data_IF_778264926401
#
_entry.id   IF_778264926401
#
_cell.length_a   1.000
_cell.length_b   1.000
_cell.length_c   1.000
_cell.angle_alpha   90.00
_cell.angle_beta   90.00
_cell.angle_gamma   90.00
#
_symmetry.space_group_name_H-M   'P 1'
#
loop_
_entity.id
_entity.type
_entity.pdbx_description
1 polymer ?
#
# COMPACT_ATOMS: atom_id res chain seq x y z
N UNK A 1 -15.72 13.96 1.14
CA UNK A 1 -14.60 14.13 -0.36
C UNK A 1 -14.35 12.99 -0.81
N UNK A 2 -14.62 12.82 -1.75
CA UNK A 2 -13.87 11.20 -2.57
C UNK A 2 -12.24 11.99 -3.50
N UNK A 3 -11.78 12.64 -3.79
CA UNK A 3 -10.36 13.10 -4.32
C UNK A 3 -9.57 13.49 -3.58
N UNK A 4 -8.75 13.30 -3.52
CA UNK A 4 -7.45 13.93 -2.70
C UNK A 4 -7.61 15.64 -2.69
N UNK A 5 -7.24 15.91 -1.60
CA UNK A 5 -7.47 17.45 -1.57
C UNK A 5 -5.96 18.24 -2.20
N UNK A 6 -6.39 19.59 -2.58
CA UNK A 6 -5.48 20.03 -3.66
C UNK A 6 -6.02 20.93 -5.04
N UNK A 7 -5.33 21.42 -5.62
CA UNK A 7 -5.95 22.25 -6.88
C UNK A 7 -5.91 21.01 -8.02
N UNK A 8 -6.73 21.09 -8.75
CA UNK A 8 -7.15 19.45 -9.70
C UNK A 8 -8.53 20.29 -10.58
N UNK A 9 -8.44 19.50 -11.70
CA UNK A 9 -9.42 20.18 -12.64
C UNK A 9 -11.02 19.56 -12.27
N UNK A 10 -11.23 18.24 -11.21
CA UNK A 10 -12.29 18.25 -10.63
C UNK A 10 -12.13 17.53 -9.16
N UNK A 11 -13.32 18.04 -8.28
CA UNK A 11 -13.67 17.88 -6.75
C UNK A 11 -14.41 16.81 -7.16
N UNK A 12 -14.83 15.77 -6.23
CA UNK A 12 -16.02 14.68 -5.99
C UNK A 12 -16.08 14.56 -4.90
N UNK A 13 -17.55 15.16 -4.55
CA UNK A 13 -18.26 14.88 -3.43
C UNK A 13 -19.21 13.25 -3.46
N UNK A 14 -18.92 12.70 -2.41
CA UNK A 14 -19.79 11.53 -2.24
C UNK A 14 -20.73 11.57 -1.05
N UNK A 15 -22.23 11.22 -1.60
CA UNK A 15 -23.49 11.13 -0.55
C UNK A 15 -23.80 9.73 -0.53
N UNK A 16 -23.75 9.13 0.76
CA UNK A 16 -24.58 7.47 0.55
C UNK A 16 -25.22 7.37 1.37
N UNK A 17 -26.90 6.82 1.34
CA UNK A 17 -27.48 6.34 2.26
C UNK A 17 -29.14 6.44 1.47
N UNK A 18 -29.96 6.30 2.39
CA UNK A 18 -31.50 6.68 1.78
C UNK A 18 -31.63 8.28 1.51
N UNK A 19 -31.07 9.08 2.02
CA UNK A 19 -31.71 9.95 1.96
C UNK A 19 -30.78 11.26 0.93
N UNK A 20 -29.81 9.94 0.22
CA UNK A 20 -28.90 10.65 -0.41
C UNK A 20 -29.73 11.21 -1.79
N UNK A 21 -30.31 11.10 -2.50
CA UNK A 21 -30.71 11.58 -3.60
C UNK A 21 -31.68 12.32 -3.12
N UNK A 22 -32.34 12.87 -1.90
CA UNK A 22 -33.21 13.89 -1.29
C UNK A 22 -32.47 15.12 -1.29
N UNK A 23 -31.35 15.38 -0.29
CA UNK A 23 -29.97 15.97 -0.18
C UNK A 23 -29.53 16.90 -1.50
N UNK A 24 -29.60 15.51 -2.57
CA UNK A 24 -28.89 16.37 -3.95
C UNK A 24 -29.76 17.07 -4.62
N UNK A 25 -31.05 16.43 -4.63
CA UNK A 25 -32.23 17.40 -4.91
C UNK A 25 -31.97 18.60 -4.65
N UNK A 26 -31.73 18.45 -3.16
CA UNK A 26 -32.02 20.24 -3.02
C UNK A 26 -30.45 21.42 -3.04
N UNK A 27 -29.41 20.38 -3.55
CA UNK A 27 -28.34 21.36 -3.69
C UNK A 27 -28.37 21.47 -5.28
N UNK A 28 -29.08 21.07 -6.09
CA UNK A 28 -28.77 20.46 -7.38
C UNK A 28 -29.73 21.21 -8.77
N UNK A 29 -29.17 22.38 -9.38
CA UNK A 29 -30.12 22.45 -10.66
C UNK A 29 -29.69 22.23 -11.66
N UNK A 30 -30.83 21.93 -12.27
CA UNK A 30 -30.44 21.21 -13.90
C UNK A 30 -30.29 22.40 -15.21
N UNK A 31 -28.90 22.32 -15.97
CA UNK A 31 -28.56 23.39 -16.58
C UNK A 31 -29.49 23.92 -17.57
N UNK A 32 -30.46 22.73 -17.92
CA UNK A 32 -31.53 22.86 -18.95
C UNK A 32 -32.83 22.96 -19.29
N UNK A 33 -33.52 22.22 -19.49
CA UNK A 33 -35.13 22.20 -20.22
C UNK A 33 -35.38 22.34 -18.53
N UNK A 34 -36.54 23.20 -17.87
CA UNK A 34 -37.27 22.75 -16.81
C UNK A 34 -38.28 21.36 -16.90
N UNK A 35 -38.22 20.29 -15.78
CA UNK A 35 -38.71 19.41 -15.35
C UNK A 35 -38.13 18.19 -16.17
N UNK A 36 -36.24 18.04 -15.32
CA UNK A 36 -35.61 16.75 -15.71
C UNK A 36 -35.55 16.56 -14.61
N UNK A 37 -35.92 15.00 -14.28
CA UNK A 37 -35.57 14.31 -13.65
C UNK A 37 -34.06 13.81 -13.19
N UNK A 38 -33.78 13.73 -11.98
CA UNK A 38 -32.52 12.56 -11.77
C UNK A 38 -32.57 11.46 -12.13
N UNK A 39 -32.18 10.68 -13.19
CA UNK A 39 -32.04 9.27 -13.69
C UNK A 39 -30.82 8.36 -12.82
N UNK A 40 -31.15 7.13 -13.19
CA UNK A 40 -30.07 6.23 -12.25
C UNK A 40 -29.04 6.12 -13.21
N UNK A 41 -27.87 5.89 -13.11
CA UNK A 41 -26.04 5.84 -13.37
C UNK A 41 -26.40 6.89 -14.96
N UNK A 42 -26.63 7.94 -14.52
CA UNK A 42 -26.78 8.92 -15.62
C UNK A 42 -26.09 10.51 -14.98
N UNK A 43 -25.23 11.08 -15.73
CA UNK A 43 -25.14 12.23 -15.68
C UNK A 43 -25.45 13.44 -16.17
N UNK A 44 -25.67 13.87 -14.98
CA UNK A 44 -26.51 15.06 -15.44
C UNK A 44 -25.66 16.57 -15.60
N UNK A 45 -25.53 17.45 -15.63
CA UNK A 45 -25.19 18.68 -15.89
C UNK A 45 -26.03 19.90 -15.23
N UNK A 46 -25.45 20.74 -14.52
CA UNK A 46 -26.54 21.56 -13.61
C UNK A 46 -25.74 22.66 -13.04
N UNK A 47 -25.80 23.07 -11.67
CA UNK A 47 -25.50 24.48 -10.79
C UNK A 47 -25.60 23.62 -9.69
N UNK A 48 -24.74 23.31 -8.60
CA UNK A 48 -24.95 23.39 -7.34
C UNK A 48 -25.32 25.11 -6.68
N UNK A 49 -25.95 24.51 -5.69
CA UNK A 49 -26.83 26.39 -5.13
C UNK A 49 -26.83 26.12 -4.06
N UNK A 50 -26.30 27.31 -3.11
CA UNK A 50 -26.93 27.14 -1.48
C UNK A 50 -28.43 27.26 -1.71
N UNK A 51 -28.41 27.32 0.14
CA UNK A 51 -30.37 27.42 0.41
C UNK A 51 -30.74 28.59 0.16
N UNK A 52 -30.14 29.57 -0.27
CA UNK A 52 -30.57 31.55 -0.38
C UNK A 52 -31.10 31.06 -2.53
N UNK A 53 -30.45 29.72 -2.71
CA UNK A 53 -30.43 29.40 -4.33
C UNK A 53 -29.13 30.41 -5.42
N UNK A 54 -28.39 31.08 -4.64
CA UNK A 54 -27.03 31.52 -5.04
C UNK A 54 -25.99 30.31 -5.64
N UNK A 55 -25.32 31.00 -6.59
CA UNK A 55 -24.61 29.53 -7.45
C UNK A 55 -23.45 29.60 -6.68
N UNK A 56 -22.74 27.87 -6.60
CA UNK A 56 -21.58 28.25 -5.95
C UNK A 56 -20.70 27.20 -7.05
N UNK A 57 -21.16 26.71 -7.95
CA UNK A 57 -20.40 25.70 -9.01
C UNK A 57 -21.51 25.22 -10.12
N UNK A 58 -20.68 25.09 -11.23
CA UNK A 58 -21.23 24.45 -12.08
C UNK A 58 -20.53 22.43 -12.04
N UNK A 59 -21.69 22.09 -12.04
CA UNK A 59 -21.44 20.41 -11.67
C UNK A 59 -22.15 19.43 -12.47
N UNK A 60 -21.75 18.50 -12.26
CA UNK A 60 -22.27 17.24 -13.01
C UNK A 60 -22.48 16.10 -11.36
N UNK A 61 -23.85 15.60 -11.62
CA UNK A 61 -24.54 14.75 -10.96
C UNK A 61 -24.56 13.25 -11.12
N UNK A 62 -24.25 12.52 -10.77
CA UNK A 62 -24.68 11.19 -10.98
C UNK A 62 -25.28 10.61 -9.83
N UNK A 63 -26.34 9.60 -10.21
CA UNK A 63 -27.12 9.27 -9.65
C UNK A 63 -26.95 7.72 -9.25
N UNK A 64 -26.63 6.85 -8.37
CA UNK A 64 -26.39 5.29 -8.60
C UNK A 64 -27.34 4.59 -7.16
N UNK A 65 -28.34 4.04 -7.96
CA UNK A 65 -29.68 3.57 -7.09
C UNK A 65 -29.26 1.91 -6.35
N UNK A 66 -29.54 1.89 -5.29
CA UNK A 66 -29.15 1.05 -4.34
C UNK A 66 -29.84 -0.46 -4.93
N UNK A 67 -29.51 -1.82 -4.90
CA UNK A 67 -28.26 -2.43 -4.29
C UNK A 67 -27.23 -2.12 -5.56
N UNK A 68 -26.91 -1.47 -6.81
CA UNK A 68 -26.44 -1.54 -7.68
C UNK A 68 -25.63 -0.07 -7.49
N UNK A 69 -24.86 -0.08 -6.07
CA UNK A 69 -23.87 1.33 -6.04
C UNK A 69 -22.57 0.48 -5.09
N UNK A 70 -21.97 1.84 -4.60
CA UNK A 70 -20.21 0.74 -4.07
C UNK A 70 -20.76 0.30 -2.65
N UNK A 71 -21.79 0.94 -1.72
CA UNK A 71 -21.99 0.47 -0.47
C UNK A 71 -23.17 -0.23 -0.43
N UNK A 72 -24.24 -0.49 -1.89
CA UNK A 72 -25.04 -1.30 -1.96
C UNK A 72 -26.57 -0.18 -1.69
N UNK A 73 -26.47 1.32 -0.86
CA UNK A 73 -27.61 2.11 -0.85
C UNK A 73 -27.77 2.69 -2.21
N UNK A 74 -28.43 3.75 -1.66
CA UNK A 74 -28.25 5.30 -2.70
C UNK A 74 -27.12 5.98 -2.77
N UNK A 75 -26.65 6.39 -3.56
CA UNK A 75 -25.22 6.75 -3.89
C UNK A 75 -25.63 7.77 -4.75
N UNK A 76 -24.93 9.06 -4.18
CA UNK A 76 -25.17 10.58 -4.98
C UNK A 76 -23.10 11.01 -5.16
N UNK A 77 -23.31 11.59 -6.60
CA UNK A 77 -21.42 12.29 -6.43
C UNK A 77 -21.84 12.86 -7.26
N UNK A 78 -21.77 14.48 -6.81
CA UNK A 78 -21.16 15.30 -7.55
C UNK A 78 -19.91 15.99 -7.57
N UNK A 79 -20.02 15.89 -8.77
CA UNK A 79 -18.42 16.59 -9.41
C UNK A 79 -18.24 17.86 -9.71
N UNK A 80 -17.75 18.62 -9.20
CA UNK A 80 -17.50 19.95 -9.06
C UNK A 80 -15.59 20.20 -9.73
N UNK A 81 -15.39 21.86 -9.32
CA UNK A 81 -14.25 22.31 -9.90
C UNK A 81 -13.44 21.61 -8.64
N UNK A 82 -12.10 20.96 -9.26
CA UNK A 82 -11.47 20.50 -7.71
C UNK A 82 -10.81 21.52 -6.93
N UNK A 83 -11.15 22.96 -6.89
CA UNK A 83 -10.42 23.80 -5.82
C UNK A 83 -10.86 23.66 -4.56
N UNK A 84 -10.26 24.07 -3.51
CA UNK A 84 -10.49 23.61 -1.88
C UNK A 84 -12.02 24.52 -1.93
N UNK A 85 -12.51 25.91 -2.31
CA UNK A 85 -13.08 26.43 -1.85
C UNK A 85 -14.57 25.72 -2.55
N UNK A 86 -14.54 25.69 -3.98
CA UNK A 86 -16.04 24.87 -4.63
C UNK A 86 -16.35 23.35 -3.56
N UNK A 87 -15.42 22.50 -3.39
CA UNK A 87 -15.65 21.51 -2.70
C UNK A 87 -15.81 21.42 -1.53
N UNK A 88 -15.08 22.57 -0.66
CA UNK A 88 -15.56 22.69 0.50
C UNK A 88 -17.14 23.53 0.86
N UNK A 89 -17.42 24.16 -0.01
CA UNK A 89 -18.85 25.15 -0.21
C UNK A 89 -19.39 24.04 -0.29
N UNK A 90 -19.86 23.38 -1.72
CA UNK A 90 -20.98 22.26 -1.88
C UNK A 90 -21.09 20.95 -0.47
N UNK A 91 -19.93 20.51 -0.33
CA UNK A 91 -19.84 20.17 1.20
C UNK A 91 -20.51 20.39 2.73
N UNK A 92 -20.20 21.85 2.77
CA UNK A 92 -20.81 22.40 3.70
C UNK A 92 -22.57 22.70 3.43
N UNK A 93 -23.25 22.25 2.34
CA UNK A 93 -24.07 22.43 1.90
C UNK A 93 -24.81 21.09 2.33
N UNK A 94 -24.36 20.48 1.58
CA UNK A 94 -24.30 18.89 2.04
C UNK A 94 -24.66 18.53 3.15
N UNK A 95 -23.86 18.90 4.25
CA UNK A 95 -24.33 19.11 5.92
C UNK A 95 -25.02 19.45 6.29
N UNK A 96 -25.47 20.56 5.86
CA UNK A 96 -26.62 22.35 6.25
C UNK A 96 -28.16 21.11 5.99
N UNK A 97 -28.09 19.92 4.92
CA UNK A 97 -29.11 19.11 4.56
C UNK A 97 -28.99 18.07 5.18
N UNK A 98 -28.75 17.73 6.31
CA UNK A 98 -28.86 16.21 7.12
C UNK A 98 -27.66 15.32 6.92
N UNK A 99 -26.82 15.68 5.75
CA UNK A 99 -25.48 14.97 5.98
C UNK A 99 -24.67 14.74 7.08
N UNK A 100 -24.13 14.03 7.76
CA UNK A 100 -22.79 13.88 8.28
C UNK A 100 -21.88 13.40 7.59
N UNK A 101 -19.99 14.07 8.25
CA UNK A 101 -19.19 13.57 7.87
C UNK A 101 -18.62 12.37 7.37
N UNK A 102 -18.49 11.05 6.62
CA UNK A 102 -17.99 10.30 6.60
C UNK A 102 -16.89 9.65 7.41
N UNK A 103 -16.70 8.79 8.13
CA UNK A 103 -15.47 8.49 8.83
C UNK A 103 -14.38 7.85 7.41
N UNK A 104 -12.85 7.93 7.88
CA UNK A 104 -12.14 7.29 6.96
C UNK A 104 -12.42 6.01 6.65
N UNK A 105 -12.24 5.68 5.49
CA UNK A 105 -12.62 4.49 4.89
C UNK A 105 -13.99 3.49 5.32
N UNK A 106 -15.04 4.61 5.30
CA UNK A 106 -16.73 4.38 5.76
C UNK A 106 -17.13 3.89 4.84
N UNK A 107 -17.60 3.91 3.17
CA UNK A 107 -17.64 3.61 2.08
C UNK A 107 -17.45 2.38 2.05
N UNK A 108 -16.37 1.65 1.91
CA UNK A 108 -15.74 0.53 2.09
C UNK A 108 -16.14 -0.26 3.37
N UNK A 109 -16.29 0.18 4.52
CA UNK A 109 -16.98 -0.91 5.64
C UNK A 109 -18.58 -0.97 5.04
N UNK A 110 -19.41 0.34 4.66
CA UNK A 110 -20.22 0.07 4.63
C UNK A 110 -20.75 -1.25 3.01
N UNK A 111 -19.99 -1.16 2.47
CA UNK A 111 -20.23 -2.23 1.09
C UNK A 111 -19.31 -3.53 1.64
N UNK A 112 -18.57 -3.47 2.45
CA UNK A 112 -18.19 -4.98 3.77
C UNK A 112 -19.72 -5.40 4.46
N UNK A 113 -19.85 -4.62 5.22
CA UNK A 113 -21.57 -4.95 6.16
C UNK A 113 -22.73 -4.86 5.68
N UNK A 114 -22.77 -4.47 4.49
CA UNK A 114 -23.62 -4.85 3.25
C UNK A 114 -23.45 -6.20 2.03
N UNK A 115 -22.73 -6.97 2.64
CA UNK A 115 -22.58 -8.16 2.20
C UNK A 115 -21.77 -8.04 0.19
N UNK A 116 -21.81 -6.57 -0.15
CA UNK A 116 -20.98 -6.51 -1.78
C UNK A 116 -19.80 -6.96 -1.64
N UNK A 117 -19.16 -6.66 -0.62
CA UNK A 117 -17.57 -7.27 -0.78
C UNK A 117 -16.85 -8.24 0.62
N UNK A 118 -16.32 -8.42 0.43
CA UNK A 118 -15.65 -9.50 2.13
C UNK A 118 -14.58 -8.59 2.81
N UNK A 119 -13.69 -9.26 3.66
CA UNK A 119 -12.99 -8.36 4.38
C UNK A 119 -11.71 -8.03 4.27
N UNK A 120 -11.62 -9.24 3.30
CA UNK A 120 -10.19 -9.43 2.40
C UNK A 120 -10.45 -8.51 0.94
N UNK A 121 -11.31 -8.46 -0.08
CA UNK A 121 -11.80 -7.38 -0.64
C UNK A 121 -11.79 -5.99 -0.13
N UNK A 122 -12.34 -5.89 0.79
CA UNK A 122 -12.18 -4.45 1.35
C UNK A 122 -10.87 -4.12 1.66
N UNK A 123 -9.53 -4.84 2.14
CA UNK A 123 -8.50 -4.50 2.57
C UNK A 123 -7.51 -4.15 1.25
N UNK A 124 -8.06 -5.18 0.18
CA UNK A 124 -7.49 -4.81 -1.17
C UNK A 124 -7.59 -3.39 -1.56
N UNK A 125 -8.57 -3.09 -1.52
CA UNK A 125 -9.30 -1.72 -1.95
C UNK A 125 -8.11 -0.68 -1.71
N UNK A 126 -7.63 -0.49 -0.21
CA UNK A 126 -7.00 0.30 0.10
C UNK A 126 -5.37 0.28 -0.43
N UNK A 127 -5.48 -1.34 -0.23
CA UNK A 127 -3.70 -1.90 -0.88
C UNK A 127 -3.36 -1.29 -2.39
N UNK A 128 -4.53 -1.38 -3.24
CA UNK A 128 -4.62 -0.97 -3.92
C UNK A 128 -4.55 0.42 -4.43
N UNK A 129 -5.13 1.48 -4.00
CA UNK A 129 -5.03 3.26 -3.77
C UNK A 129 -3.81 3.48 -3.07
N UNK A 130 -2.74 2.49 -2.49
CA UNK A 130 -1.78 3.03 -1.89
C UNK A 130 -0.60 2.19 -2.56
N UNK A 131 -1.03 1.52 -3.33
CA UNK A 131 -0.15 0.49 -4.24
C UNK A 131 1.18 1.59 -4.88
N UNK A 132 2.42 1.21 -4.85
CA UNK A 132 3.83 2.04 -5.65
C UNK A 132 4.19 1.27 -6.65
N UNK A 133 3.87 0.12 -7.17
CA UNK A 133 4.52 -0.51 -7.97
C UNK A 133 3.16 -0.88 -9.03
N UNK A 134 3.21 -1.48 -10.42
CA UNK A 134 2.72 -2.36 -10.91
C UNK A 134 2.31 -3.31 -10.77
N UNK A 135 3.62 -4.28 -9.91
CA UNK A 135 3.32 -6.05 -9.35
C UNK A 135 2.38 -5.43 -7.97
N UNK A 136 2.55 -4.85 -7.08
CA UNK A 136 1.38 -4.76 -5.92
C UNK A 136 0.06 -3.92 -6.59
N UNK A 137 -0.59 -3.14 -7.33
CA UNK A 137 -1.26 -2.99 -7.66
C UNK A 137 -1.81 -3.90 -8.40
N UNK A 138 -1.50 -4.89 -9.40
CA UNK A 138 -1.68 -6.38 -9.37
C UNK A 138 -1.96 -7.62 -8.77
N UNK A 139 -1.11 -7.49 -8.03
CA UNK A 139 -1.88 -8.21 -6.69
C UNK A 139 -2.75 -7.87 -5.76
N UNK A 140 -2.80 -6.61 -5.60
CA UNK A 140 -4.29 -5.70 -4.81
C UNK A 140 -5.54 -6.11 -5.42
N UNK A 141 -5.72 -5.74 -7.50
CA UNK A 141 -6.41 -6.17 -8.22
C UNK A 141 -6.92 -7.90 -7.68
N UNK A 142 -6.21 -8.81 -7.95
CA UNK A 142 -6.68 -10.37 -8.01
C UNK A 142 -7.02 -10.44 -6.44
N UNK A 143 -6.86 -9.70 -5.87
CA UNK A 143 -7.21 -10.25 -4.15
C UNK A 143 -8.87 -8.93 -4.38
N UNK A 144 -8.95 -7.96 -5.03
CA UNK A 144 -10.25 -7.51 -4.92
C UNK A 144 -11.37 -8.03 -5.99
N UNK A 145 -10.64 -9.06 -7.01
CA UNK A 145 -11.78 -10.00 -7.52
C UNK A 145 -11.72 -11.52 -6.93
N UNK A 146 -11.31 -11.38 -5.38
CA UNK A 146 -11.77 -12.66 -4.96
C UNK A 146 -10.66 -13.66 -4.88
N UNK A 147 -9.75 -13.39 -5.55
CA UNK A 147 -8.71 -14.65 -5.64
C UNK A 147 -8.75 -15.55 -4.30
N UNK A 148 -8.13 -14.70 -3.03
CA UNK A 148 -7.86 -15.84 -1.85
C UNK A 148 -9.23 -16.00 -1.44
N UNK A 149 -10.26 -15.34 -1.24
CA UNK A 149 -11.66 -15.52 -0.67
C UNK A 149 -12.12 -16.67 -1.77
N UNK A 150 -12.02 -16.63 -2.79
CA UNK A 150 -12.53 -18.18 -3.65
C UNK A 150 -11.79 -19.24 -3.45
N UNK A 151 -10.04 -19.47 -3.00
CA UNK A 151 -9.51 -20.57 -2.29
C UNK A 151 -10.28 -20.66 -0.99
N UNK A 152 -10.17 -19.72 -0.01
CA UNK A 152 -10.83 -20.29 1.33
C UNK A 152 -12.43 -20.56 1.57
N UNK A 153 -13.26 -20.13 0.32
CA UNK A 153 -14.85 -20.61 0.38
C UNK A 153 -14.80 -22.00 -0.88
N UNK A 154 -13.26 -22.42 -1.29
CA UNK A 154 -13.53 -23.70 -1.89
C UNK A 154 -13.41 -24.86 -0.85
N UNK A 155 -12.25 -24.34 0.39
CA UNK A 155 -11.56 -25.02 1.33
C UNK A 155 -12.84 -25.38 2.28
N UNK A 156 -13.65 -24.46 2.22
CA UNK A 156 -14.97 -24.12 3.55
C UNK A 156 -15.97 -25.18 3.09
N UNK A 157 -16.13 -25.11 1.34
CA UNK A 157 -17.09 -26.08 0.94
C UNK A 157 -16.80 -27.63 0.85
N UNK A 158 -15.20 -27.78 0.88
CA UNK A 158 -14.91 -29.99 0.65
C UNK A 158 -14.85 -29.60 2.54
N UNK A 159 -14.72 -28.92 3.18
CA UNK A 159 -14.91 -29.30 4.73
C UNK A 159 -16.39 -29.40 5.54
N UNK A 160 -17.21 -28.95 4.57
CA UNK A 160 -18.76 -28.59 4.70
C UNK A 160 -19.23 -30.07 4.25
N UNK A 161 -18.81 -30.39 3.34
CA UNK A 161 -19.04 -31.99 2.98
C UNK A 161 -18.53 -33.20 3.73
N UNK A 162 -17.36 -33.11 4.17
CA UNK A 162 -16.83 -33.89 4.61
C UNK A 162 -17.49 -34.16 6.55
N UNK A 163 -17.98 -32.89 6.81
CA UNK A 163 -18.68 -32.73 8.30
C UNK A 163 -20.29 -33.27 7.84
N UNK A 164 -20.83 -33.59 6.54
CA UNK A 164 -21.89 -33.50 6.77
C UNK A 164 -21.62 -35.55 6.32
N UNK A 165 -20.83 -35.75 5.49
CA UNK A 165 -20.56 -37.01 5.58
C UNK A 165 -20.10 -37.93 7.00
N UNK A 166 -19.58 -37.28 7.74
CA UNK A 166 -19.26 -37.92 9.31
C UNK A 166 -20.22 -38.08 9.66
N UNK A 167 -21.67 -36.40 9.91
CA UNK A 167 -22.96 -36.83 10.78
C UNK A 167 -23.97 -37.68 9.93
N UNK A 168 -23.81 -38.03 8.80
CA UNK A 168 -23.96 -39.39 8.13
C UNK A 168 -24.23 -40.44 9.14
N UNK A 169 -22.27 -40.56 9.03
CA UNK A 169 -22.27 -41.62 9.59
C UNK A 169 -22.46 -42.70 11.11
N UNK A 170 -22.71 -41.00 11.53
CA UNK A 170 -22.91 -41.19 13.29
C UNK A 170 -24.67 -41.73 13.60
N UNK A 171 -25.26 -40.90 12.58
CA UNK A 171 -26.61 -40.87 12.89
C UNK A 171 -27.09 -42.79 12.29
N UNK A 172 -26.66 -42.62 11.25
CA UNK A 172 -27.07 -44.36 10.51
C UNK A 172 -25.76 -45.50 10.32
N UNK A 173 -25.24 -45.74 12.20
CA UNK A 173 -24.21 -46.36 12.30
C UNK A 173 -24.41 -48.15 11.81
N UNK A 174 -25.39 -48.83 11.47
CA UNK A 174 -26.15 -49.82 10.94
C UNK A 174 -25.94 -49.91 9.23
N UNK A 175 -25.21 -48.90 8.72
CA UNK A 175 -25.34 -49.03 7.56
C UNK A 175 -23.48 -49.18 6.87
N UNK A 176 -22.94 -50.04 6.74
CA UNK A 176 -21.37 -50.44 6.32
C UNK A 176 -20.75 -49.37 5.73
N UNK A 177 -20.60 -48.09 6.85
CA UNK A 177 -20.04 -47.75 5.81
C UNK A 177 -18.42 -47.81 5.62
N UNK A 178 -17.88 -47.97 4.23
CA UNK A 178 -16.87 -48.68 3.76
C UNK A 178 -15.41 -47.87 4.27
N UNK A 179 -14.21 -48.82 4.81
CA UNK A 179 -13.44 -48.07 4.86
C UNK A 179 -12.94 -47.39 3.96
N UNK A 180 -13.16 -47.12 2.56
CA UNK A 180 -13.11 -46.49 1.34
C UNK A 180 -13.94 -45.00 1.51
N UNK A 181 -14.92 -44.93 2.31
CA UNK A 181 -15.19 -43.39 2.51
C UNK A 181 -14.54 -42.94 3.74
N UNK A 182 -13.95 -43.32 4.44
CA UNK A 182 -12.75 -43.51 5.82
C UNK A 182 -11.43 -42.73 4.97
N UNK A 183 -10.83 -43.63 4.22
CA UNK A 183 -9.95 -43.02 3.16
C UNK A 183 -9.72 -41.56 2.55
N UNK A 184 -11.42 -41.59 1.93
CA UNK A 184 -11.70 -40.38 1.02
C UNK A 184 -11.86 -39.17 1.77
N UNK A 185 -12.24 -39.12 2.99
CA UNK A 185 -11.84 -38.43 4.18
C UNK A 185 -10.40 -37.73 4.28
N UNK A 186 -10.05 -38.71 4.42
CA UNK A 186 -8.93 -38.26 4.82
C UNK A 186 -7.78 -38.11 3.79
N UNK A 187 -8.15 -38.40 2.64
CA UNK A 187 -7.07 -37.90 1.19
C UNK A 187 -7.94 -36.17 1.00
N UNK A 188 -9.07 -36.24 1.60
CA UNK A 188 -9.29 -34.27 0.96
C UNK A 188 -9.38 -33.64 2.33
N UNK A 189 -8.86 -34.07 3.53
CA UNK A 189 -8.43 -33.65 4.66
C UNK A 189 -6.74 -32.89 4.45
N UNK A 190 -6.13 -33.83 4.03
CA UNK A 190 -4.49 -33.76 3.65
C UNK A 190 -4.54 -32.79 2.25
N UNK A 191 -5.47 -32.67 1.16
CA UNK A 191 -5.85 -32.03 0.28
C UNK A 191 -5.74 -30.32 0.96
N UNK A 192 -6.93 -30.46 1.70
CA UNK A 192 -6.92 -28.77 2.21
C UNK A 192 -5.83 -28.34 3.51
N UNK A 193 -5.07 -29.74 4.13
CA UNK A 193 -4.12 -29.16 4.83
C UNK A 193 -2.72 -28.76 3.62
N UNK A 194 -2.32 -29.41 2.71
CA UNK A 194 -1.67 -29.07 1.21
C UNK A 194 -1.85 -27.85 1.23
N UNK A 195 -3.71 -27.16 1.14
CA UNK A 195 -3.63 -26.10 0.45
C UNK A 195 -3.20 -24.84 0.95
N UNK A 196 -3.27 -25.35 2.32
CA UNK A 196 -3.17 -24.10 3.31
C UNK A 196 -1.46 -23.63 3.31
N UNK A 197 -1.34 -25.08 3.36
CA UNK A 197 0.59 -25.01 3.76
C UNK A 197 0.89 -24.08 2.64
N UNK A 198 0.55 -24.86 0.94
CA UNK A 198 1.03 -23.45 -0.09
C UNK A 198 0.84 -22.56 0.04
N UNK A 199 -0.26 -21.94 0.26
CA UNK A 199 -0.94 -20.41 0.55
C UNK A 199 0.02 -19.96 2.05
N UNK A 200 -0.17 -20.25 3.00
CA UNK A 200 1.03 -20.15 3.82
C UNK A 200 2.72 -19.83 3.26
N UNK A 201 2.85 -20.67 2.66
CA UNK A 201 4.53 -20.29 1.82
C UNK A 201 4.88 -19.31 1.85
N UNK A 202 4.01 -18.58 0.82
CA UNK A 202 3.69 -17.76 -0.10
C UNK A 202 3.05 -16.09 0.41
N UNK A 203 2.92 -16.47 1.43
CA UNK A 203 2.32 -15.13 2.39
C UNK A 203 3.27 -14.05 2.67
N UNK A 204 4.63 -14.50 3.08
CA UNK A 204 5.45 -13.75 3.25
C UNK A 204 6.38 -13.24 2.03
N UNK A 205 6.50 -13.87 0.91
CA UNK A 205 6.20 -13.14 -0.41
C UNK A 205 5.57 -12.36 -0.76
N UNK A 206 4.46 -12.14 -0.64
CA UNK A 206 3.21 -11.56 -0.85
C UNK A 206 3.20 -10.15 0.18
N UNK A 207 3.35 -10.37 1.42
CA UNK A 207 3.83 -9.18 2.06
C UNK A 207 4.70 -8.11 1.41
N UNK A 208 5.61 -8.75 0.96
CA UNK A 208 6.88 -8.10 0.34
C UNK A 208 6.14 -7.14 -0.51
N UNK A 209 5.69 -7.76 -1.80
CA UNK A 209 4.95 -7.00 -2.67
C UNK A 209 3.91 -5.76 -2.58
N UNK A 210 2.73 -6.54 -1.49
CA UNK A 210 2.20 -5.68 -0.52
C UNK A 210 2.67 -4.27 -0.28
N UNK A 211 3.36 -4.40 1.27
CA UNK A 211 3.81 -3.56 1.96
C UNK A 211 5.32 -3.13 1.46
N UNK A 212 6.40 -3.61 0.77
CA UNK A 212 7.50 -3.27 0.13
C UNK A 212 8.06 -3.55 1.09
N UNK A 213 9.55 -3.36 0.68
CA UNK A 213 11.05 -3.53 1.83
C UNK A 213 11.35 -1.71 2.55
N UNK A 214 11.40 -1.72 4.16
CA UNK A 214 11.75 -0.61 4.52
C UNK A 214 13.72 -0.93 4.70
N UNK A 215 14.22 0.06 3.84
CA UNK A 215 15.34 0.12 4.11
C UNK A 215 15.97 1.25 4.78
N UNK A 216 16.88 1.28 5.11
CA UNK A 216 17.88 2.21 5.72
C UNK A 216 19.12 2.38 5.23
N UNK A 217 20.19 3.51 4.89
CA UNK A 217 21.08 3.24 4.49
C UNK A 217 22.25 4.31 5.73
N UNK A 218 23.18 3.23 5.71
CA UNK A 218 23.72 3.65 7.05
C UNK A 218 25.58 3.87 6.38
N UNK A 219 26.15 4.17 7.11
CA UNK A 219 27.50 4.54 7.14
C UNK A 219 28.08 5.99 7.40
N UNK A 220 29.40 5.98 7.60
CA UNK A 220 30.05 7.75 7.82
C UNK A 220 29.69 8.49 7.15
N UNK A 221 30.21 9.82 6.89
CA UNK A 221 30.26 10.88 6.13
C UNK A 221 31.25 10.68 5.16
N UNK A 222 30.78 10.82 3.34
CA UNK A 222 31.64 10.77 2.90
C UNK A 222 31.93 9.12 2.35
N UNK A 223 31.23 8.44 2.48
CA UNK A 223 31.36 7.26 1.97
C UNK A 223 30.46 7.07 1.11
N UNK A 224 29.58 8.02 0.68
CA UNK A 224 28.52 7.82 -0.50
C UNK A 224 27.40 7.75 -0.61
N UNK A 225 26.86 7.25 0.62
CA UNK A 225 25.71 7.35 0.94
C UNK A 225 24.56 7.90 -0.02
N UNK A 226 24.44 9.22 -0.37
CA UNK A 226 24.08 10.46 -1.26
C UNK A 226 24.36 9.93 -2.78
N UNK A 227 25.05 9.30 -3.13
CA UNK A 227 25.69 8.98 -4.68
C UNK A 227 25.03 7.62 -4.81
N UNK A 228 25.02 6.85 -3.72
CA UNK A 228 24.04 5.38 -3.86
C UNK A 228 22.50 5.72 -3.70
N UNK A 229 22.41 6.47 -3.41
CA UNK A 229 20.87 6.43 -3.43
C UNK A 229 20.40 7.42 -5.02
N UNK A 230 21.43 8.31 -5.33
CA UNK A 230 20.92 8.67 -6.53
C UNK A 230 21.29 7.98 -7.42
N UNK A 231 22.22 7.32 -7.84
CA UNK A 231 22.70 6.05 -8.68
C UNK A 231 21.20 5.15 -8.67
N UNK A 232 20.61 4.49 -7.68
CA UNK A 232 19.51 3.71 -7.57
C UNK A 232 18.35 4.55 -7.58
N UNK A 233 17.97 5.74 -7.81
CA UNK A 233 16.83 6.94 -8.31
C UNK A 233 17.06 6.71 -9.50
N UNK A 234 18.02 6.63 -9.88
CA UNK A 234 18.13 6.99 -11.73
C UNK A 234 18.11 5.56 -12.58
N UNK A 235 18.71 4.50 -12.02
CA UNK A 235 18.43 3.21 -12.21
C UNK A 235 16.93 3.08 -12.61
N UNK A 236 16.66 2.69 -11.54
CA UNK A 236 14.96 2.13 -10.88
C UNK A 236 14.22 3.21 -10.70
N UNK A 237 13.36 4.38 -11.54
CA UNK A 237 12.25 5.07 -11.34
C UNK A 237 12.25 5.54 -10.36
N UNK A 238 12.31 6.64 -9.69
CA UNK A 238 11.60 6.91 -8.37
C UNK A 238 10.47 6.86 -8.82
N UNK A 239 9.39 6.38 -7.94
CA UNK A 239 7.66 6.54 -7.69
C UNK A 239 8.14 7.82 -7.32
N UNK A 240 8.23 9.14 -7.44
CA UNK A 240 8.22 10.45 -6.52
C UNK A 240 6.23 10.75 -6.69
N UNK A 241 5.99 10.36 -5.61
CA UNK A 241 4.37 10.66 -5.09
C UNK A 241 4.69 12.17 -4.60
N UNK A 242 4.44 13.22 -5.28
CA UNK A 242 3.67 14.60 -5.53
C UNK A 242 2.30 14.07 -4.27
N UNK A 243 2.09 13.79 -3.28
CA UNK A 243 1.23 13.96 -2.63
C UNK A 243 0.80 15.50 -1.85
N UNK A 244 0.10 16.18 -2.83
CA UNK A 244 -0.16 17.73 -2.19
C UNK A 244 -0.72 17.75 -0.53
N UNK A 245 -0.38 17.99 0.44
CA UNK A 245 -0.85 17.99 1.75
C UNK A 245 0.04 17.33 3.31
N UNK A 246 1.23 16.81 2.71
CA UNK A 246 1.90 16.12 3.96
C UNK A 246 3.27 16.68 4.21
N UNK A 247 3.13 18.09 4.31
CA UNK A 247 4.18 19.25 4.41
C UNK A 247 4.82 18.94 5.56
N UNK A 248 4.83 18.05 6.34
CA UNK A 248 5.52 17.75 7.44
C UNK A 248 6.37 16.73 7.79
N UNK A 249 6.17 15.38 7.14
CA UNK A 249 6.67 14.61 7.07
C UNK A 249 7.53 14.16 6.34
N UNK A 250 8.55 13.54 6.97
CA UNK A 250 9.95 12.83 6.00
C UNK A 250 9.55 12.49 4.40
N UNK A 251 10.29 13.58 4.16
CA UNK A 251 10.36 12.86 2.59
C UNK A 251 10.79 11.48 2.50
N UNK A 252 9.66 10.74 2.02
CA UNK A 252 9.72 9.52 1.91
C UNK A 252 10.15 8.94 0.07
N UNK A 253 11.30 8.51 -0.38
CA UNK A 253 12.01 8.07 -1.31
C UNK A 253 10.61 6.56 -1.54
N UNK A 254 10.85 6.13 -2.84
CA UNK A 254 10.32 4.95 -2.98
C UNK A 254 11.27 4.49 -4.17
N UNK A 255 11.29 3.45 -4.82
CA UNK A 255 12.79 3.03 -5.51
C UNK A 255 11.97 1.44 -5.88
N UNK A 256 11.53 1.33 -7.35
CA UNK A 256 10.90 -0.06 -7.36
C UNK A 256 12.26 -0.66 -8.17
N UNK A 257 12.43 -2.13 -7.11
CA UNK A 257 13.33 -3.00 -7.88
C UNK A 257 12.30 -4.13 -7.90
N UNK A 258 12.45 -4.24 -9.37
CA UNK A 258 12.33 -5.31 -9.95
C UNK A 258 11.08 -5.80 -9.51
N UNK A 259 9.67 -4.80 -9.43
CA UNK A 259 8.04 -4.62 -8.89
C UNK A 259 7.69 -5.00 -7.30
N UNK A 260 9.12 -4.53 -6.44
CA UNK A 260 9.24 -4.61 -5.00
C UNK A 260 9.06 -3.19 -4.94
N UNK A 261 8.42 -2.93 -3.95
CA UNK A 261 9.13 -0.92 -3.66
C UNK A 261 9.80 -1.06 -2.20
N UNK A 262 10.44 -0.33 -2.76
CA UNK A 262 11.60 -0.12 -1.53
C UNK A 262 11.73 1.17 -0.89
N UNK A 263 11.19 1.10 0.09
CA UNK A 263 10.99 2.39 0.84
C UNK A 263 12.60 3.00 1.83
N UNK A 264 13.06 4.19 1.36
CA UNK A 264 14.47 4.63 1.81
C UNK A 264 13.87 5.20 2.98
N UNK A 265 14.59 4.84 4.72
CA UNK A 265 13.89 5.87 5.56
C UNK A 265 15.45 6.76 5.89
N UNK A 266 14.59 7.97 6.66
CA UNK A 266 16.33 9.05 6.64
C UNK A 266 16.70 9.44 5.20
N UNK A 267 16.05 10.21 4.35
CA UNK A 267 16.48 10.24 3.10
C UNK A 267 17.42 12.31 3.71
N UNK A 268 16.73 12.87 4.56
CA UNK A 268 16.81 13.97 4.84
C UNK A 268 18.21 14.00 5.40
N UNK A 269 19.00 13.09 6.73
CA UNK A 269 20.10 13.05 6.75
C UNK A 269 21.20 12.78 5.74
N UNK A 270 20.59 12.59 4.68
CA UNK A 270 21.71 11.85 3.33
C UNK A 270 21.72 13.00 2.48
N UNK A 271 20.27 14.20 2.53
CA UNK A 271 20.58 15.29 1.67
C UNK A 271 21.28 16.64 2.56
N UNK A 272 20.82 17.10 3.30
CA UNK A 272 21.57 17.85 4.20
C UNK A 272 23.06 17.36 4.47
N UNK A 273 23.93 17.81 3.91
CA UNK A 273 25.33 17.92 4.41
C UNK A 273 25.53 19.59 4.46
N UNK A 274 25.73 19.87 5.33
CA UNK A 274 26.92 21.26 6.06
C UNK A 274 26.50 21.76 7.93
N UNK A 275 27.18 20.90 8.07
CA UNK A 275 27.15 21.81 9.85
C UNK A 275 26.29 21.39 10.61
N UNK A 276 26.50 21.17 12.11
CA UNK A 276 26.42 21.06 13.49
C UNK A 276 25.70 19.92 13.88
N UNK A 277 25.14 18.72 13.56
CA UNK A 277 24.33 17.29 13.75
C UNK A 277 24.95 16.02 13.83
N UNK A 278 26.46 16.07 14.56
CA UNK A 278 27.00 14.75 14.43
C UNK A 278 26.84 14.19 15.43
N UNK A 279 26.07 14.41 17.07
CA UNK A 279 25.46 13.59 18.56
C UNK A 279 23.99 13.12 17.62
N UNK A 280 23.12 13.72 17.31
CA UNK A 280 21.79 13.43 16.91
C UNK A 280 21.72 12.20 16.00
N UNK A 281 23.20 12.05 14.96
CA UNK A 281 22.64 11.22 13.91
C UNK A 281 22.67 9.71 14.40
N UNK A 282 23.17 9.19 15.59
CA UNK A 282 23.77 7.91 15.92
C UNK A 282 22.27 7.38 16.61
N UNK A 283 21.91 8.24 17.20
CA UNK A 283 20.89 8.05 18.26
C UNK A 283 19.29 7.53 17.08
N UNK A 284 18.93 8.70 16.18
CA UNK A 284 18.34 8.83 15.29
C UNK A 284 18.47 7.42 14.47
N UNK A 285 20.08 7.19 14.29
CA UNK A 285 19.93 5.78 13.44
C UNK A 285 19.70 4.35 14.32
N UNK A 286 19.66 4.67 15.46
CA UNK A 286 19.58 3.30 15.73
C UNK A 286 17.86 3.05 15.91
N UNK A 287 16.91 4.54 15.98
CA UNK A 287 15.70 3.60 15.82
C UNK A 287 15.32 3.45 14.55
N UNK A 288 15.87 4.45 13.68
CA UNK A 288 15.42 3.66 11.82
C UNK A 288 15.88 2.38 11.73
N UNK A 289 17.28 1.60 12.59
CA UNK A 289 17.35 0.30 12.29
C UNK A 289 16.80 -0.70 13.00
N UNK A 290 16.08 -0.03 13.86
CA UNK A 290 15.19 -1.35 14.61
C UNK A 290 13.96 -1.30 14.16
N UNK A 291 13.55 -0.52 12.72
CA UNK A 291 12.21 -0.21 11.94
C UNK A 291 12.65 -1.29 10.90
N UNK A 292 13.68 -0.90 10.18
CA UNK A 292 14.06 -1.55 8.77
C UNK A 292 14.05 -2.98 8.66
N UNK A 293 13.32 -3.24 7.54
CA UNK A 293 13.39 -4.67 7.14
C UNK A 293 15.11 -4.87 6.55
N UNK A 294 15.49 -4.06 5.90
CA UNK A 294 16.97 -3.94 5.43
C UNK A 294 18.12 -3.12 5.56
N UNK A 295 19.18 -3.12 6.26
CA UNK A 295 20.18 -2.43 6.39
C UNK A 295 20.85 -2.40 5.35
N UNK A 296 21.32 -0.88 4.92
CA UNK A 296 22.06 -1.62 3.62
C UNK A 296 23.61 -0.11 3.94
N UNK A 297 24.40 -1.00 4.22
CA UNK A 297 25.60 0.06 5.27
C UNK A 297 26.93 0.25 3.85
N UNK A 298 26.98 1.45 3.67
CA UNK A 298 28.00 1.53 2.65
C UNK A 298 29.51 2.17 3.73
N UNK A 299 30.43 1.59 3.06
CA UNK A 299 31.88 1.78 3.55
C UNK A 299 32.89 2.13 2.65
N UNK A 300 33.90 2.89 2.91
CA UNK A 300 34.85 3.62 1.46
C UNK A 300 35.80 2.36 1.63
N UNK A 301 36.31 1.70 0.78
CA UNK A 301 37.03 0.78 0.53
C UNK A 301 38.90 1.21 0.22
N UNK A 302 38.59 2.43 0.04
CA UNK A 302 39.90 2.98 0.14
C UNK A 302 40.86 3.34 1.38
N UNK A 303 40.08 3.63 2.39
CA UNK A 303 40.49 3.74 3.89
C UNK A 303 40.41 2.51 5.09
N UNK A 304 41.25 2.32 5.90
CA UNK A 304 40.85 1.33 6.84
C UNK A 304 39.65 1.57 7.83
N UNK A 305 39.37 0.19 8.25
CA UNK A 305 38.42 0.54 9.31
C UNK A 305 38.81 0.81 10.50
N UNK A 306 37.51 2.22 10.90
CA UNK A 306 37.67 2.53 11.82
C UNK A 306 37.18 2.33 13.68
N UNK A 307 36.87 2.71 14.21
CA UNK A 307 36.02 2.21 15.52
C UNK A 307 34.38 2.44 15.08
N UNK A 308 33.94 3.65 14.28
CA UNK A 308 32.87 3.88 14.14
C UNK A 308 32.56 2.68 12.80
N UNK A 309 32.92 2.65 12.47
CA UNK A 309 32.40 1.39 11.25
C UNK A 309 32.45 0.12 11.81
N UNK A 310 33.07 -0.16 12.92
CA UNK A 310 33.16 -1.52 13.92
C UNK A 310 31.61 -1.04 14.21
N UNK A 311 31.54 -0.33 14.75
CA UNK A 311 30.57 -0.08 15.52
C UNK A 311 29.23 -0.53 14.61
N UNK A 312 29.01 0.48 13.52
CA UNK A 312 28.05 0.15 12.65
C UNK A 312 27.85 -1.24 12.30
N UNK A 313 29.20 -2.17 11.79
CA UNK A 313 28.77 -3.36 11.62
C UNK A 313 28.77 -5.00 12.51
N UNK A 314 28.80 -4.15 13.93
CA UNK A 314 27.86 -4.68 15.14
C UNK A 314 26.84 -4.66 15.15
N UNK A 315 25.72 -3.97 14.64
CA UNK A 315 24.00 -3.78 14.55
C UNK A 315 23.75 -4.91 13.22
N UNK A 316 24.75 -5.07 12.12
CA UNK A 316 24.03 -5.96 11.18
C UNK A 316 24.08 -7.44 11.75
N UNK A 317 24.29 -8.02 12.94
CA UNK A 317 24.67 -9.78 13.37
C UNK A 317 23.41 -9.66 13.52
N UNK A 318 22.67 -10.64 12.80
CA UNK A 318 21.61 -11.40 13.14
C UNK A 318 19.56 -10.62 12.60
N UNK A 319 20.31 -9.31 11.59
CA UNK A 319 19.86 -8.39 10.49
C UNK A 319 20.06 -8.80 9.03
N UNK A 320 18.47 -8.80 8.30
CA UNK A 320 19.03 -8.79 7.14
C UNK A 320 19.56 -7.27 6.31
N UNK A 321 21.06 -7.50 5.99
CA UNK A 321 21.82 -6.30 5.73
C UNK A 321 22.66 -6.86 4.09
N UNK A 322 22.83 -5.66 3.89
CA UNK A 322 23.82 -5.87 2.92
C UNK A 322 25.02 -4.56 2.79
N UNK A 323 26.28 -4.98 2.77
CA UNK A 323 27.52 -4.29 2.74
C UNK A 323 28.10 -3.71 1.18
N UNK A 324 28.14 -2.33 1.17
CA UNK A 324 28.34 -1.71 -0.12
C UNK A 324 29.98 -1.33 0.29
N UNK A 325 30.91 -1.58 -0.36
CA UNK A 325 32.43 -1.72 -0.13
C UNK A 325 32.14 -0.81 -1.94
N UNK A 326 32.65 0.77 -1.50
CA UNK A 326 32.25 2.09 -2.65
C UNK A 326 33.55 2.40 -2.63
N UNK A 327 33.69 3.09 -3.95
CA UNK A 327 35.10 3.91 -4.09
C UNK A 327 36.41 2.58 -4.89
N UNK A 328 35.78 1.72 -5.19
CA UNK A 328 36.74 0.76 -5.53
C UNK A 328 37.52 1.10 -6.99
N UNK A 329 37.49 2.29 -7.25
CA UNK A 329 38.11 3.19 -7.74
C UNK A 329 39.67 3.91 -7.40
N UNK A 330 39.49 3.40 -6.22
CA UNK A 330 41.06 3.78 -5.37
C UNK A 330 41.36 2.85 -5.02
N UNK A 331 42.99 3.08 -5.10
CA UNK A 331 43.63 1.90 -3.97
C UNK A 331 42.81 1.48 -2.93
N UNK A 332 42.24 0.19 -2.89
CA UNK A 332 41.43 -0.34 -2.27
C UNK A 332 42.69 -0.94 -0.52
N UNK A 333 42.07 -0.42 0.50
CA UNK A 333 42.93 -1.17 1.52
C UNK A 333 41.65 -1.96 2.59
N UNK A 334 40.86 -1.93 2.34
CA UNK A 334 39.65 -3.05 2.80
C UNK A 334 39.66 -4.16 1.35
N UNK A 335 39.89 -5.35 1.77
CA UNK A 335 38.92 -6.46 1.52
C UNK A 335 37.83 -6.94 1.42
N UNK A 336 36.52 -7.52 0.46
CA UNK A 336 35.87 -8.36 0.53
C UNK A 336 35.42 -9.23 1.72
N UNK A 337 36.88 -10.12 1.71
CA UNK A 337 36.83 -11.41 2.52
C UNK A 337 37.06 -11.00 3.32
N UNK A 338 37.83 -9.96 3.93
CA UNK A 338 37.56 -9.44 5.41
C UNK A 338 36.35 -9.18 6.17
N UNK A 339 35.55 -8.24 5.28
CA UNK A 339 34.23 -7.68 5.97
C UNK A 339 33.11 -9.37 6.02
N UNK A 340 33.46 -10.24 4.79
CA UNK A 340 32.74 -11.18 5.20
C UNK A 340 32.91 -12.40 6.44
N UNK A 341 34.58 -12.55 6.35
CA UNK A 341 35.10 -13.34 7.50
C UNK A 341 34.73 -12.95 8.60
N UNK A 342 34.41 -11.72 9.39
CA UNK A 342 33.73 -10.54 10.32
C UNK A 342 32.69 -10.81 10.24
N UNK A 343 31.64 -10.78 9.46
CA UNK A 343 30.37 -10.58 9.75
C UNK A 343 29.64 -11.98 9.28
N UNK A 344 30.47 -12.76 8.82
CA UNK A 344 29.39 -14.19 8.56
C UNK A 344 29.31 -14.43 6.86
N UNK A 345 28.80 -15.24 6.44
CA UNK A 345 28.52 -15.49 5.20
C UNK A 345 27.16 -15.05 4.79
N UNK A 346 26.38 -14.88 5.67
CA UNK A 346 24.95 -14.75 5.69
C UNK A 346 24.77 -13.10 4.80
N UNK A 347 25.75 -12.08 5.05
CA UNK A 347 25.57 -10.72 4.60
C UNK A 347 25.75 -10.63 3.53
N UNK A 348 25.67 -10.45 2.65
CA UNK A 348 25.95 -9.90 1.21
C UNK A 348 27.22 -8.81 1.34
N UNK A 349 27.83 -8.95 0.75
CA UNK A 349 28.84 -8.08 0.36
C UNK A 349 29.19 -7.88 -1.09
N UNK A 350 29.39 -5.93 -1.35
CA UNK A 350 29.00 -5.84 -3.09
C UNK A 350 30.24 -4.65 -3.29
N UNK A 351 31.17 -5.07 -4.04
CA UNK A 351 32.17 -3.83 -4.58
C UNK A 351 31.55 -2.72 -5.43
N UNK A 352 31.29 -1.65 -5.17
CA UNK A 352 31.04 -0.62 -5.94
C UNK A 352 31.94 0.47 -6.39
N UNK A 353 32.33 1.65 -7.57
CA UNK A 353 32.50 2.27 -7.46
C UNK A 353 31.04 3.39 -8.08
N UNK A 354 30.37 3.68 -7.22
CA UNK A 354 29.12 4.88 -7.59
C UNK A 354 29.58 6.14 -8.56
N UNK A 355 30.94 6.53 -8.77
CA UNK A 355 31.63 7.93 -9.62
C UNK A 355 31.35 7.03 -10.51
N UNK A 356 31.94 5.45 -10.98
CA UNK A 356 32.22 5.47 -12.61
C UNK A 356 30.78 4.23 -12.88
N UNK A 357 29.64 4.15 -11.94
CA UNK A 357 28.35 3.27 -12.10
C UNK A 357 28.58 2.21 -11.97
N UNK A 358 30.03 1.32 -11.43
CA UNK A 358 30.10 -0.20 -11.46
C UNK A 358 29.69 -0.69 -9.95
N UNK A 359 29.12 -1.54 -10.55
CA UNK A 359 28.44 -2.45 -9.32
C UNK A 359 27.13 -2.63 -9.00
N UNK A 360 26.43 -1.18 -9.89
CA UNK A 360 25.60 -0.66 -9.13
C UNK A 360 24.30 -1.79 -9.51
N UNK A 361 24.25 -2.70 -10.57
CA UNK A 361 23.23 -3.96 -10.75
C UNK A 361 23.32 -5.12 -10.15
N UNK A 362 24.43 -4.80 -8.92
CA UNK A 362 24.71 -6.48 -7.74
C UNK A 362 24.22 -6.05 -6.42
N UNK A 363 23.81 -4.31 -6.47
CA UNK A 363 23.55 -3.67 -5.20
C UNK A 363 21.03 -3.80 -5.03
#
# INVERSE_FOLDING_TARGET
>A
IATPPGEGGIGIIRISGSKALNIAREIFVFGGKKNQTIKDRYLHYGKAVNKKGEIIDEVLLAYMKGPRSYTTEDVVEIHCHGGIIPVTSILKEVIKRGARLAEPGEFTKRAFLNGRIDLVQAEAVMDLICAKTERSAKASLTQMEGGLSGHIKNMREKLLDIMAHIEVTIDYPEEDIDEVATQSIRENIVGIVDSIDRLSRTAEHGKLIRQGIKAVIIGKTNVGKSSLLNALVKEERAIVTDIPGTTRDVIEEYINIKGVAVRIIDTAGIRETLDQVEQIGIERSRQNIEGADLIITVLDASMPLEDEDREILSYLKNRKALVILNKIDKPSVLDKKDIEAQLGKEIAVVETSLTLGKGIDKV
#
